data_IF_600219188301
#
_entry.id   IF_600219188301
#
_cell.length_a   1.000
_cell.length_b   1.000
_cell.length_c   1.000
_cell.angle_alpha   90.00
_cell.angle_beta   90.00
_cell.angle_gamma   90.00
#
_symmetry.space_group_name_H-M   'P 1'
#
loop_
_entity.id
_entity.type
_entity.pdbx_description
1 polymer ?
#
# COMPACT_ATOMS: atom_id res chain seq x y z
N UNK A 1 6.06 -5.28 -0.73
CA UNK A 1 5.31 -5.02 -1.61
C UNK A 1 6.27 -4.91 -3.11
N UNK A 2 6.37 -5.60 -4.27
CA UNK A 2 6.69 -5.52 -5.26
C UNK A 2 6.38 -4.40 -6.07
N UNK A 3 7.06 -4.75 -7.53
CA UNK A 3 6.41 -3.70 -8.48
C UNK A 3 5.58 -4.27 -9.30
N UNK A 4 4.77 -5.34 -9.27
CA UNK A 4 3.66 -5.91 -10.02
C UNK A 4 2.27 -6.23 -9.18
N UNK A 5 2.42 -6.02 -7.91
CA UNK A 5 1.73 -5.66 -6.81
C UNK A 5 0.60 -4.57 -7.19
N UNK A 6 -0.27 -4.94 -6.65
CA UNK A 6 -1.44 -3.85 -7.19
C UNK A 6 -1.69 -3.13 -5.94
N UNK A 7 -1.88 -1.63 -6.40
CA UNK A 7 -1.43 -0.39 -5.48
C UNK A 7 -3.07 0.27 -5.40
N UNK A 8 -3.50 0.23 -6.11
CA UNK A 8 -4.93 0.81 -6.32
C UNK A 8 -6.31 -0.21 -6.62
N UNK A 9 -6.37 -1.36 -5.67
CA UNK A 9 -7.57 -2.00 -5.83
C UNK A 9 -8.71 -1.58 -6.45
N UNK A 10 -8.93 0.00 -6.56
CA UNK A 10 -10.27 0.56 -7.08
C UNK A 10 -10.30 0.38 -8.89
N UNK A 11 -8.88 0.12 -9.24
CA UNK A 11 -8.34 0.80 -10.81
C UNK A 11 -7.58 -0.19 -11.28
N UNK A 12 -7.08 -1.03 -10.59
CA UNK A 12 -6.21 -2.19 -11.27
C UNK A 12 -4.93 -1.70 -11.42
N UNK A 13 -4.55 -0.42 -10.85
CA UNK A 13 -2.88 0.15 -10.61
C UNK A 13 -1.72 -0.79 -10.05
N UNK A 14 -0.96 -0.97 -10.81
CA UNK A 14 0.15 -1.65 -9.98
C UNK A 14 1.37 -0.47 -10.04
N UNK A 15 1.94 -0.78 -8.54
CA UNK A 15 3.18 0.00 -8.36
C UNK A 15 3.86 0.05 -9.65
N UNK A 16 4.43 -0.73 -10.46
CA UNK A 16 5.28 -0.39 -11.81
C UNK A 16 4.80 0.51 -12.45
N UNK A 17 3.05 0.65 -12.77
CA UNK A 17 2.38 1.31 -13.74
C UNK A 17 2.71 2.63 -13.41
N UNK A 18 2.95 3.04 -11.51
CA UNK A 18 3.04 4.57 -10.96
C UNK A 18 3.72 4.53 -11.34
N UNK A 19 5.17 3.95 -11.04
CA UNK A 19 6.53 4.89 -11.34
C UNK A 19 6.96 4.84 -12.64
N UNK A 20 6.13 3.98 -13.41
CA UNK A 20 6.12 4.34 -14.87
C UNK A 20 5.86 5.58 -15.20
N UNK A 21 4.46 6.11 -14.87
CA UNK A 21 3.62 6.74 -15.31
C UNK A 21 4.55 8.48 -14.91
N UNK A 22 5.14 8.10 -13.17
CA UNK A 22 5.60 9.44 -12.76
C UNK A 22 7.20 9.79 -13.68
N UNK A 23 7.54 8.97 -13.97
CA UNK A 23 8.80 8.38 -14.97
C UNK A 23 8.60 9.40 -16.15
N UNK A 24 7.51 9.31 -17.19
CA UNK A 24 7.26 9.52 -18.21
C UNK A 24 6.41 11.10 -18.27
N UNK A 25 5.34 10.63 -17.72
CA UNK A 25 4.69 11.89 -17.41
C UNK A 25 5.64 13.38 -16.34
N UNK A 26 6.17 13.11 -15.56
CA UNK A 26 6.69 14.14 -14.74
C UNK A 26 6.04 14.87 -13.65
N UNK A 27 4.65 14.61 -13.44
CA UNK A 27 3.74 15.50 -12.24
C UNK A 27 4.62 16.33 -11.82
N UNK A 28 3.80 17.26 -11.34
CA UNK A 28 4.37 18.47 -10.76
C UNK A 28 3.74 18.37 -9.43
N UNK A 29 3.08 17.98 -8.60
CA UNK A 29 2.41 17.69 -7.39
C UNK A 29 1.92 16.12 -7.85
N UNK A 30 1.39 15.48 -6.66
CA UNK A 30 1.45 14.06 -5.49
C UNK A 30 0.11 14.18 -6.25
N UNK A 31 -0.79 14.66 -6.32
CA UNK A 31 -2.45 14.96 -6.85
C UNK A 31 -2.67 14.84 -8.15
N UNK A 32 -1.42 14.95 -9.10
CA UNK A 32 -1.75 14.59 -10.64
C UNK A 32 -1.00 13.18 -10.81
N UNK A 33 -0.70 12.30 -9.94
CA UNK A 33 -0.52 11.16 -9.94
C UNK A 33 -1.69 10.11 -10.32
N UNK A 34 -3.17 10.90 -9.77
CA UNK A 34 -4.27 10.37 -10.40
C UNK A 34 -4.74 10.12 -11.52
N UNK A 35 -4.09 10.76 -12.40
CA UNK A 35 -4.35 10.98 -14.02
C UNK A 35 -3.90 10.10 -14.36
N UNK A 36 -3.03 8.89 -13.69
CA UNK A 36 -2.82 7.36 -14.17
C UNK A 36 -3.99 6.47 -13.65
N UNK A 37 -4.65 6.61 -14.86
CA UNK A 37 -5.76 5.25 -14.46
C UNK A 37 -6.88 5.74 -13.45
N UNK A 38 -7.01 7.07 -12.87
CA UNK A 38 -7.88 7.48 -11.65
C UNK A 38 -7.10 6.81 -10.36
N UNK A 39 -5.78 6.58 -10.55
CA UNK A 39 -5.33 6.17 -9.19
C UNK A 39 -5.90 6.91 -8.02
N UNK A 40 -6.08 6.90 -6.68
CA UNK A 40 -6.73 7.20 -5.31
C UNK A 40 -7.89 7.89 -5.81
N UNK A 41 -8.75 7.76 -6.58
CA UNK A 41 -9.92 8.65 -6.77
C UNK A 41 -11.42 8.32 -6.00
N UNK A 42 -10.99 6.59 -6.03
CA UNK A 42 -11.65 5.79 -5.40
C UNK A 42 -12.07 5.72 -3.51
N UNK A 43 -12.18 4.50 -3.04
CA UNK A 43 -11.65 4.99 -1.96
C UNK A 43 -10.48 5.08 -0.79
N UNK A 44 -9.74 5.67 -2.04
CA UNK A 44 -8.48 6.54 -1.20
C UNK A 44 -7.42 5.92 -0.40
N UNK A 45 -7.32 4.93 -0.21
CA UNK A 45 -6.69 3.67 0.58
C UNK A 45 -5.03 4.27 0.03
N UNK A 46 -5.02 3.77 -1.08
CA UNK A 46 -3.61 4.09 -1.77
C UNK A 46 -3.43 5.27 -2.31
N UNK A 47 -3.70 6.75 -1.51
CA UNK A 47 -3.55 7.97 -2.11
C UNK A 47 -1.86 7.90 -1.29
N UNK A 48 -1.75 7.24 -0.12
CA UNK A 48 -0.28 7.44 1.04
C UNK A 48 0.88 7.21 0.18
N UNK A 49 0.18 6.28 -0.94
CA UNK A 49 1.72 5.41 -1.26
C UNK A 49 1.80 6.16 -2.73
N UNK A 50 0.74 6.31 -3.11
CA UNK A 50 0.76 7.25 -4.45
C UNK A 50 1.76 8.42 -4.34
N UNK A 51 1.35 9.47 -3.24
CA UNK A 51 2.61 10.42 -2.81
C UNK A 51 3.95 10.15 -2.17
N UNK A 52 4.04 9.09 -1.68
CA UNK A 52 4.97 8.73 -1.32
C UNK A 52 5.83 7.86 -2.60
N UNK A 53 5.61 7.37 -3.36
CA UNK A 53 6.60 7.44 -4.71
C UNK A 53 6.37 8.54 -5.53
N UNK A 54 5.76 9.58 -5.35
CA UNK A 54 5.80 10.89 -6.02
C UNK A 54 6.89 11.52 -5.38
N UNK A 55 7.21 11.91 -4.07
CA UNK A 55 7.71 12.19 -3.16
C UNK A 55 9.49 11.44 -3.14
N UNK A 56 9.97 10.24 -3.05
CA UNK A 56 10.73 9.39 -3.58
C UNK A 56 11.41 9.56 -5.12
N UNK A 57 10.09 9.86 -6.02
CA UNK A 57 10.35 10.08 -7.32
C UNK A 57 11.29 11.61 -7.50
N UNK A 58 10.94 12.45 -6.90
CA UNK A 58 11.44 14.04 -6.17
C UNK A 58 12.89 14.07 -5.97
N UNK A 59 13.52 12.85 -5.54
CA UNK A 59 14.70 12.94 -4.10
C UNK A 59 14.20 13.32 -2.50
N UNK A 60 12.97 13.33 -2.47
CA UNK A 60 12.01 13.90 -1.40
C UNK A 60 12.23 12.65 -0.35
N UNK A 61 13.25 12.32 0.03
CA UNK A 61 13.03 11.69 1.67
C UNK A 61 12.09 11.95 2.16
N UNK A 62 10.73 11.38 2.16
CA UNK A 62 10.05 11.60 3.53
C UNK A 62 10.18 10.43 4.83
N UNK A 63 10.65 11.10 5.79
CA UNK A 63 10.46 10.47 7.16
C UNK A 63 9.61 9.87 7.44
N UNK A 64 8.14 8.94 7.14
CA UNK A 64 7.30 8.62 8.07
C UNK A 64 7.66 8.81 9.02
N UNK A 65 6.53 9.80 9.50
CA UNK A 65 6.85 9.97 11.02
C UNK A 65 6.67 8.97 12.07
N UNK A 66 8.37 8.57 12.59
CA UNK A 66 8.38 7.23 13.77
C UNK A 66 9.86 6.93 12.89
N UNK A 67 10.55 7.83 13.82
CA UNK A 67 12.42 7.82 13.84
C UNK A 67 12.99 7.77 12.82
N UNK A 68 14.21 8.60 13.40
CA UNK A 68 15.58 9.02 12.27
C UNK A 68 16.41 7.72 11.96
N UNK A 69 16.82 6.94 10.75
CA UNK A 69 17.64 6.11 11.39
C UNK A 69 19.07 6.72 9.73
N UNK A 70 19.52 6.30 10.04
CA UNK A 70 21.05 6.92 8.79
C UNK A 70 21.27 5.28 8.72
N UNK A 71 20.56 4.25 8.98
CA UNK A 71 20.94 3.19 7.83
C UNK A 71 19.52 2.73 7.42
N UNK A 72 19.19 3.89 6.26
CA UNK A 72 18.21 3.29 5.67
C UNK A 72 17.37 2.09 4.75
N UNK A 73 18.61 0.61 5.63
CA UNK A 73 17.88 -0.63 5.02
C UNK A 73 15.93 -0.52 4.99
N UNK A 74 15.76 -0.70 3.97
CA UNK A 74 14.50 -0.88 3.87
C UNK A 74 12.96 -0.76 3.92
N UNK A 75 12.69 0.36 4.10
CA UNK A 75 11.09 0.90 4.08
C UNK A 75 10.60 -0.40 4.65
N UNK A 76 9.44 -0.91 5.45
CA UNK A 76 9.20 -1.97 5.88
C UNK A 76 7.87 -2.39 4.47
N UNK A 77 8.68 -3.52 3.84
CA UNK A 77 7.80 -4.02 2.71
C UNK A 77 6.77 -4.97 3.13
N UNK A 78 5.80 -4.34 3.69
CA UNK A 78 3.78 -4.78 3.66
C UNK A 78 3.72 -5.88 2.68
N UNK A 79 3.41 -6.93 2.94
CA UNK A 79 3.29 -7.81 1.72
C UNK A 79 1.40 -7.30 0.95
N UNK A 80 1.45 -7.76 0.11
CA UNK A 80 0.23 -7.67 -0.80
C UNK A 80 -1.34 -7.96 0.19
N UNK A 81 -0.93 -8.72 0.84
CA UNK A 81 -1.97 -9.47 1.29
C UNK A 81 -1.97 -8.37 2.61
N UNK A 82 -1.05 -8.02 3.50
CA UNK A 82 -1.40 -7.21 4.28
C UNK A 82 -2.07 -5.77 4.26
N UNK A 83 -1.52 -5.71 3.33
CA UNK A 83 -1.86 -4.22 2.51
C UNK A 83 -3.45 -4.23 2.14
N UNK A 84 -3.79 -5.37 1.85
CA UNK A 84 -4.90 -5.42 1.36
C UNK A 84 -6.36 -5.89 2.65
N UNK A 85 -5.79 -6.56 3.82
CA UNK A 85 -6.31 -6.53 4.91
C UNK A 85 -6.76 -5.07 5.37
N UNK A 86 -5.74 -4.64 5.47
CA UNK A 86 -5.41 -2.99 5.84
C UNK A 86 -6.22 -2.53 5.27
N UNK A 87 -6.06 -2.40 3.58
CA UNK A 87 -7.11 -1.34 3.34
C UNK A 87 -8.94 -1.92 3.55
N UNK A 88 -9.43 -2.93 3.79
CA UNK A 88 -10.22 -3.66 4.57
C UNK A 88 -11.09 -2.92 5.55
N UNK A 89 -9.80 -2.81 6.43
CA UNK A 89 -10.15 -2.28 7.77
C UNK A 89 -10.19 -0.52 7.67
N UNK A 90 -9.80 -0.20 6.86
CA UNK A 90 -9.89 1.17 6.34
C UNK A 90 -11.24 2.08 5.66
N UNK A 91 -11.41 1.13 4.62
CA UNK A 91 -12.88 0.88 4.27
C UNK A 91 -14.27 0.71 5.05
N UNK A 92 -13.79 -0.08 6.26
CA UNK A 92 -14.97 -0.72 7.32
C UNK A 92 -14.87 0.29 8.10
N UNK A 93 -14.14 1.18 8.39
CA UNK A 93 -13.67 2.27 9.25
C UNK A 93 -14.43 3.51 8.89
N UNK A 94 -15.19 3.56 8.22
CA UNK A 94 -16.58 4.36 7.15
C UNK A 94 -15.06 5.87 6.06
N UNK A 95 -13.91 4.84 5.53
CA UNK A 95 -13.23 5.53 4.77
C UNK A 95 -13.77 5.71 3.46
N UNK A 96 -13.98 6.43 2.56
CA UNK A 96 -13.84 6.19 1.10
C UNK A 96 -14.89 5.17 1.04
N UNK A 97 -15.26 4.64 -0.42
CA UNK A 97 -15.99 4.11 -1.25
C UNK A 97 -15.24 3.44 -2.12
N UNK A 98 -15.42 2.12 -2.21
CA UNK A 98 -14.19 1.58 -3.63
C UNK A 98 -15.63 1.98 -5.04
N UNK A 99 -14.69 2.08 -6.02
CA UNK A 99 -15.44 1.90 -7.37
C UNK A 99 -15.66 0.54 -7.89
N UNK A 100 -16.73 0.82 -8.70
CA UNK A 100 -17.23 -0.29 -9.57
C UNK A 100 -16.59 -0.99 -9.93
N UNK A 101 -16.59 -2.01 -9.70
CA UNK A 101 -15.54 -3.58 -10.01
C UNK A 101 -14.18 -3.30 -9.88
N UNK A 102 -14.21 -2.36 -8.39
CA UNK A 102 -12.91 -2.74 -7.93
C UNK A 102 -12.92 -4.22 -7.15
N UNK A 103 -11.53 -4.45 -6.98
CA UNK A 103 -11.40 -5.88 -6.60
C UNK A 103 -11.65 -5.83 -5.44
N UNK A 104 -12.55 -7.66 -4.84
CA UNK A 104 -13.07 -7.21 -3.41
C UNK A 104 -12.05 -6.87 -2.51
N UNK A 105 -12.90 -6.94 -1.32
CA UNK A 105 -12.42 -7.04 0.55
C UNK A 105 -12.25 -8.05 0.35
N UNK A 106 -10.89 -8.78 0.97
CA UNK A 106 -10.77 -10.18 1.91
C UNK A 106 -11.68 -10.09 3.04
N UNK A 107 -12.07 -11.39 3.02
CA UNK A 107 -13.00 -12.04 3.96
C UNK A 107 -12.21 -11.86 5.09
N UNK A 108 -12.88 -11.27 6.42
CA UNK A 108 -11.98 -11.49 7.78
C UNK A 108 -11.65 -12.59 8.51
N UNK A 109 -12.36 -13.63 7.44
CA UNK A 109 -12.03 -15.54 8.35
C UNK A 109 -11.10 -16.04 8.15
N UNK A 110 -9.92 -15.52 7.68
CA UNK A 110 -8.29 -15.52 7.67
C UNK A 110 -7.65 -15.05 8.83
N UNK A 111 -7.98 -15.04 9.97
CA UNK A 111 -6.68 -14.77 11.08
C UNK A 111 -5.78 -15.45 10.23
N UNK A 112 -4.54 -14.37 10.35
CA UNK A 112 -3.19 -15.35 10.29
C UNK A 112 -3.33 -16.00 11.43
N UNK A 113 -2.98 -17.14 11.17
CA UNK A 113 -2.37 -18.72 12.33
C UNK A 113 -1.56 -17.67 12.31
N UNK A 114 -1.70 -17.55 14.10
CA UNK A 114 -0.69 -17.70 15.35
C UNK A 114 -0.55 -18.97 15.13
N UNK A 115 1.05 -19.22 14.15
CA UNK A 115 1.58 -20.56 14.95
C UNK A 115 1.46 -20.29 16.27
N UNK A 116 0.59 -20.76 17.17
CA UNK A 116 1.30 -20.84 19.21
C UNK A 116 2.67 -21.23 19.36
N UNK A 117 3.57 -20.89 19.86
CA UNK A 117 4.46 -20.52 20.27
C UNK A 117 5.00 -22.08 20.53
N UNK A 118 5.75 -22.95 20.01
CA UNK A 118 5.83 -24.12 20.31
C UNK A 118 6.80 -24.19 21.33
N UNK A 119 5.99 -23.89 22.75
CA UNK A 119 6.42 -24.71 24.02
C UNK A 119 5.88 -25.39 24.60
N UNK A 120 6.26 -26.61 25.06
CA UNK A 120 6.07 -27.22 25.89
C UNK A 120 6.41 -28.96 25.22
N UNK A 121 7.22 -29.52 25.70
CA UNK A 121 7.77 -29.84 27.14
C UNK A 121 8.95 -31.21 27.09
N UNK A 122 10.07 -30.43 27.56
CA UNK A 122 10.93 -31.60 28.32
C UNK A 122 10.27 -31.62 30.18
N UNK A 123 9.82 -32.74 30.77
CA UNK A 123 10.70 -33.75 31.02
C UNK A 123 10.42 -35.46 31.04
N UNK A 124 11.20 -36.04 31.49
CA UNK A 124 11.98 -36.47 32.72
C UNK A 124 13.17 -37.04 31.80
#
# INVERSE_FOLDING_TARGET
>A
MELDDTICFCFHITKRKVMNFIRVHRPRVASQVSECGGAGTGCGWCRKYLKRYFDESQGRMHSTSGGLDPHAEEAPEISLEEYATSRAAYIRAGHGKPAAGAIPLPDVTTEPTRQPPSDQQSPE
#
